data_IF_314462982207
#
_entry.id   IF_314462982207
#
_cell.length_a   1.000
_cell.length_b   1.000
_cell.length_c   1.000
_cell.angle_alpha   90.00
_cell.angle_beta   90.00
_cell.angle_gamma   90.00
#
_symmetry.space_group_name_H-M   'P 1'
#
loop_
_entity.id
_entity.type
_entity.pdbx_description
1 polymer ?
#
# COMPACT_ATOMS: atom_id res chain seq x y z
N UNK A 1 -18.28 -2.98 -2.85
CA UNK A 1 -17.81 -2.72 -3.93
C UNK A 1 -19.43 -2.07 -4.70
N UNK A 2 -20.28 -3.32 -4.65
CA UNK A 2 -22.09 -2.48 -4.51
C UNK A 2 -22.07 -1.01 -3.70
N UNK A 3 -21.89 -1.61 -2.25
CA UNK A 3 -22.34 -0.30 -1.22
C UNK A 3 -21.04 1.19 -1.37
N UNK A 4 -19.65 0.95 -2.28
CA UNK A 4 -18.26 1.63 -2.22
C UNK A 4 -19.47 2.22 -3.76
N UNK A 5 -19.86 2.28 -4.28
CA UNK A 5 -20.49 2.51 -6.37
C UNK A 5 -19.20 2.13 -6.76
N UNK A 6 -18.50 1.04 -6.86
CA UNK A 6 -17.24 0.29 -7.49
C UNK A 6 -18.04 -0.40 -9.06
N UNK A 7 -17.79 -0.22 -9.62
CA UNK A 7 -17.99 -1.19 -10.80
C UNK A 7 -17.32 -2.54 -10.89
N UNK A 8 -18.00 -3.30 -11.24
CA UNK A 8 -17.68 -5.19 -10.65
C UNK A 8 -16.62 -5.35 -11.64
N UNK A 9 -16.80 -5.20 -12.48
CA UNK A 9 -16.18 -5.89 -14.15
C UNK A 9 -14.51 -6.00 -13.73
N UNK A 10 -13.78 -4.54 -13.35
CA UNK A 10 -12.64 -4.76 -13.40
C UNK A 10 -11.83 -5.66 -12.02
N UNK A 11 -12.57 -6.08 -10.76
CA UNK A 11 -12.33 -6.79 -9.40
C UNK A 11 -12.86 -8.37 -9.89
N UNK A 12 -13.96 -8.48 -10.94
CA UNK A 12 -14.34 -10.14 -11.14
C UNK A 12 -12.98 -10.91 -11.06
N UNK A 13 -11.36 -11.16 -11.77
CA UNK A 13 -11.02 -11.82 -11.04
C UNK A 13 -10.32 -12.30 -10.25
N UNK A 14 -10.70 -11.08 -9.09
CA UNK A 14 -10.32 -11.35 -7.78
C UNK A 14 -11.63 -11.65 -6.63
N UNK A 15 -12.77 -11.84 -7.47
CA UNK A 15 -13.51 -12.31 -6.37
C UNK A 15 -13.78 -13.63 -6.85
N UNK A 16 -13.12 -13.98 -7.96
CA UNK A 16 -13.53 -15.72 -8.49
C UNK A 16 -12.55 -16.17 -7.79
N UNK A 17 -11.13 -16.11 -7.14
CA UNK A 17 -10.69 -16.40 -6.30
C UNK A 17 -11.37 -17.10 -4.61
N UNK A 18 -12.00 -16.44 -4.59
CA UNK A 18 -12.89 -16.69 -3.32
C UNK A 18 -14.09 -17.74 -3.52
N UNK A 19 -14.30 -17.87 -4.52
CA UNK A 19 -15.39 -19.04 -5.56
C UNK A 19 -15.62 -20.33 -4.74
N UNK A 20 -14.37 -20.73 -4.72
CA UNK A 20 -14.17 -22.49 -4.70
C UNK A 20 -13.59 -22.55 -3.01
N UNK A 21 -14.04 -21.75 -2.15
CA UNK A 21 -13.09 -21.92 -0.88
C UNK A 21 -12.48 -20.76 -0.41
N UNK A 22 -12.39 -20.46 0.56
CA UNK A 22 -11.72 -18.93 1.27
C UNK A 22 -11.95 -19.39 2.90
N UNK A 23 -10.53 -19.55 3.44
CA UNK A 23 -10.26 -19.27 4.68
C UNK A 23 -10.70 -18.25 5.52
N UNK A 24 -11.27 -17.68 6.93
CA UNK A 24 -11.11 -16.73 7.01
C UNK A 24 -9.57 -16.22 7.64
N UNK A 25 -9.47 -15.06 6.70
CA UNK A 25 -8.26 -14.48 6.90
C UNK A 25 -8.14 -12.86 7.26
N UNK A 26 -6.95 -12.65 7.86
CA UNK A 26 -6.66 -11.53 8.33
C UNK A 26 -5.17 -10.73 7.91
N UNK A 27 -5.03 -9.32 8.08
CA UNK A 27 -3.43 -9.02 7.34
C UNK A 27 -3.43 -7.93 7.89
N UNK A 28 -2.25 -7.29 8.02
CA UNK A 28 -1.83 -5.74 8.21
C UNK A 28 -0.49 -5.62 6.94
N UNK A 29 -0.56 -4.54 6.67
CA UNK A 29 0.86 -4.06 5.87
C UNK A 29 1.66 -3.17 7.15
N UNK A 30 2.91 -3.12 6.78
CA UNK A 30 3.69 -2.41 7.17
C UNK A 30 4.84 -1.70 5.51
N UNK A 31 5.05 -0.27 6.29
CA UNK A 31 5.92 0.43 5.27
C UNK A 31 7.28 0.13 5.65
N UNK A 32 8.34 -0.62 4.75
CA UNK A 32 9.66 -0.57 5.69
C UNK A 32 10.19 0.18 5.91
N UNK A 33 9.93 1.67 4.87
CA UNK A 33 11.16 2.80 5.12
C UNK A 33 10.04 3.24 6.17
N UNK A 34 8.93 3.39 6.50
CA UNK A 34 8.34 3.72 7.75
C UNK A 34 8.69 3.48 8.74
N UNK A 35 9.01 1.86 8.69
CA UNK A 35 9.65 0.65 10.42
C UNK A 35 10.95 1.59 10.56
N UNK A 36 11.76 1.61 9.21
CA UNK A 36 13.18 2.41 9.65
C UNK A 36 13.06 3.81 10.17
N UNK A 37 12.33 4.67 9.91
CA UNK A 37 12.25 6.09 9.87
C UNK A 37 11.77 5.69 11.42
N UNK A 38 10.74 4.75 11.93
CA UNK A 38 10.25 4.73 13.43
C UNK A 38 11.42 4.26 14.30
N UNK A 39 12.16 3.37 14.10
CA UNK A 39 13.22 3.23 14.55
C UNK A 39 14.75 3.93 14.47
N UNK A 40 14.80 4.65 13.59
CA UNK A 40 16.03 5.97 14.02
C UNK A 40 15.65 7.24 14.42
N UNK A 41 14.29 7.19 14.35
CA UNK A 41 14.22 8.77 15.06
C UNK A 41 14.02 9.74 13.96
N UNK A 42 14.21 9.55 12.72
CA UNK A 42 14.03 10.44 11.73
C UNK A 42 12.92 11.29 11.40
N UNK A 43 13.20 12.44 11.05
CA UNK A 43 11.46 13.41 10.88
C UNK A 43 10.92 13.21 9.84
N UNK A 44 12.15 12.99 8.39
CA UNK A 44 11.78 13.20 7.32
C UNK A 44 11.66 12.02 6.51
N UNK A 45 10.72 10.85 5.83
CA UNK A 45 10.82 9.82 5.16
C UNK A 45 12.13 9.92 3.74
N UNK A 46 12.33 11.20 3.52
CA UNK A 46 13.32 11.35 2.72
C UNK A 46 15.17 11.09 3.22
N UNK A 47 14.87 10.78 4.76
CA UNK A 47 15.96 10.45 4.82
C UNK A 47 17.10 8.91 5.46
N UNK A 48 15.27 8.18 5.08
CA UNK A 48 15.72 6.65 5.20
C UNK A 48 15.50 6.64 3.82
N UNK A 49 14.72 6.87 2.69
CA UNK A 49 14.88 6.56 1.73
C UNK A 49 16.23 6.79 0.84
N UNK A 50 16.88 5.99 0.24
CA UNK A 50 18.00 6.43 -0.85
C UNK A 50 18.11 7.22 -1.83
N UNK A 51 16.75 7.06 -2.68
CA UNK A 51 16.43 7.59 -4.04
C UNK A 51 15.16 7.97 -3.83
N UNK A 52 14.96 9.25 -2.98
CA UNK A 52 13.28 9.62 -2.87
C UNK A 52 12.52 9.87 -4.05
N UNK A 53 11.51 9.47 -4.35
CA UNK A 53 10.89 9.58 -5.51
C UNK A 53 9.47 11.06 -4.87
N UNK A 54 9.24 12.17 -5.23
CA UNK A 54 8.71 13.11 -4.76
C UNK A 54 7.67 13.83 -6.06
N UNK A 55 6.61 14.44 -6.15
CA UNK A 55 5.59 15.05 -6.99
C UNK A 55 6.70 16.79 -7.21
N UNK A 56 7.01 17.05 -8.39
CA UNK A 56 7.66 18.29 -8.37
C UNK A 56 8.94 18.26 -8.69
N UNK A 57 9.78 19.53 -9.29
CA UNK A 57 11.21 20.02 -9.57
C UNK A 57 12.18 19.53 -8.07
N UNK A 58 13.57 18.83 -8.71
CA UNK A 58 13.99 18.76 -7.97
C UNK A 58 14.86 20.07 -8.20
N UNK A 59 15.21 20.76 -6.65
CA UNK A 59 15.63 21.65 -6.29
C UNK A 59 17.45 21.80 -6.63
N UNK A 60 17.44 22.91 -7.39
CA UNK A 60 19.18 23.11 -7.98
C UNK A 60 19.83 24.11 -6.75
#
# INVERSE_FOLDING_TARGET
FQELGLPKEPYEWYLDLRRHGTVKHSGFSLGFDKMVQFATGLDDARDVIPFPRFHGKIKN
#
